data_IF_933602589834
#
_entry.id   IF_933602589834
#
_cell.length_a   1.000
_cell.length_b   1.000
_cell.length_c   1.000
_cell.angle_alpha   90.00
_cell.angle_beta   90.00
_cell.angle_gamma   90.00
#
_symmetry.space_group_name_H-M   'P 1'
#
loop_
_entity.id
_entity.type
_entity.pdbx_description
1 polymer ?
#
# COMPACT_ATOMS: atom_id res chain seq x y z
N UNK A 1 -18.86 -8.42 33.63
CA UNK A 1 -18.16 -9.51 32.83
C UNK A 1 -17.50 -9.28 32.01
N UNK A 2 -16.23 -9.45 31.59
CA UNK A 2 -15.79 -9.15 30.41
C UNK A 2 -16.02 -9.71 29.08
N UNK A 3 -16.64 -9.59 28.53
CA UNK A 3 -16.88 -10.28 27.16
C UNK A 3 -15.59 -11.36 26.28
N UNK A 4 -15.81 -11.97 26.28
CA UNK A 4 -14.68 -13.48 25.82
C UNK A 4 -13.93 -13.06 24.92
N UNK A 5 -12.99 -12.24 24.64
CA UNK A 5 -11.89 -12.44 23.41
C UNK A 5 -12.03 -13.16 22.87
N UNK A 6 -13.25 -13.14 21.79
CA UNK A 6 -13.40 -14.56 20.49
C UNK A 6 -11.89 -14.55 20.07
N UNK A 7 -11.21 -15.53 20.77
CA UNK A 7 -10.20 -16.25 19.45
C UNK A 7 -10.52 -17.07 18.68
N UNK A 8 -11.02 -16.41 17.52
CA UNK A 8 -10.91 -17.18 16.66
C UNK A 8 -10.22 -18.60 16.37
N UNK A 9 -9.92 -19.36 16.22
CA UNK A 9 -8.93 -20.67 16.49
C UNK A 9 -8.23 -20.34 15.06
N UNK A 10 -7.08 -20.68 14.93
CA UNK A 10 -6.01 -20.69 14.44
C UNK A 10 -6.51 -20.69 12.72
N UNK A 11 -7.10 -20.21 12.18
CA UNK A 11 -7.69 -20.24 10.42
C UNK A 11 -7.11 -21.64 10.25
N UNK A 12 -7.47 -23.02 9.96
CA UNK A 12 -6.77 -23.99 9.68
C UNK A 12 -5.97 -23.61 8.91
N UNK A 13 -4.71 -24.48 8.65
CA UNK A 13 -3.44 -24.20 7.83
C UNK A 13 -3.64 -23.76 6.35
N UNK A 14 -5.20 -24.87 5.64
CA UNK A 14 -5.58 -24.42 4.68
C UNK A 14 -6.14 -23.52 4.10
N UNK A 15 -6.95 -22.67 5.60
CA UNK A 15 -7.36 -21.28 4.98
C UNK A 15 -5.89 -20.47 4.88
N UNK A 16 -5.26 -20.20 5.60
CA UNK A 16 -4.35 -19.57 5.51
C UNK A 16 -3.44 -19.41 4.05
N UNK A 17 -3.33 -20.86 4.12
CA UNK A 17 -2.50 -21.43 2.44
C UNK A 17 -3.09 -20.40 1.27
N UNK A 18 -4.41 -20.75 1.30
CA UNK A 18 -6.06 -20.14 0.30
C UNK A 18 -5.78 -18.49 0.22
N UNK A 19 -5.15 -17.81 1.44
CA UNK A 19 -5.38 -16.78 2.05
C UNK A 19 -3.79 -16.01 0.95
N UNK A 20 -2.87 -17.18 1.44
CA UNK A 20 -1.26 -16.91 1.02
C UNK A 20 -1.62 -16.75 -0.91
N UNK A 21 -2.35 -17.87 -1.18
CA UNK A 21 -2.33 -18.28 -2.91
C UNK A 21 -3.10 -16.80 -3.34
N UNK A 22 -4.06 -16.32 -2.70
CA UNK A 22 -4.69 -15.24 -3.24
C UNK A 22 -4.17 -14.19 -3.39
N UNK A 23 -2.91 -13.89 -2.08
CA UNK A 23 -2.34 -12.55 -1.94
C UNK A 23 -1.33 -12.68 -2.46
N UNK A 24 -0.63 -13.78 -3.05
CA UNK A 24 0.62 -13.76 -4.27
C UNK A 24 -0.11 -13.28 -5.77
N UNK A 25 -1.50 -13.75 -5.61
CA UNK A 25 -1.77 -13.50 -6.86
C UNK A 25 -2.22 -12.04 -6.66
N UNK A 26 -2.54 -11.25 -6.25
CA UNK A 26 -2.50 -9.89 -5.93
C UNK A 26 -1.53 -9.12 -5.54
N UNK A 27 -0.64 -9.68 -6.09
CA UNK A 27 1.19 -9.04 -5.19
C UNK A 27 1.22 -7.76 -5.59
N UNK A 28 0.89 -7.57 -7.05
CA UNK A 28 1.23 -6.45 -7.52
C UNK A 28 0.33 -5.14 -7.37
N UNK A 29 -0.85 -5.75 -6.95
CA UNK A 29 -1.84 -4.48 -6.52
C UNK A 29 -1.51 -4.54 -5.04
N UNK A 30 -1.53 -4.99 -4.59
CA UNK A 30 -1.60 -4.83 -3.09
C UNK A 30 0.08 -3.83 -2.63
N UNK A 31 1.13 -4.07 -3.38
CA UNK A 31 2.20 -3.49 -3.49
C UNK A 31 1.96 -1.98 -4.08
N UNK A 32 1.18 -1.81 -5.11
CA UNK A 32 0.36 -1.05 -5.40
C UNK A 32 -0.09 0.21 -4.13
N UNK A 33 -1.23 -0.51 -3.61
CA UNK A 33 -1.53 -0.02 -2.48
C UNK A 33 -0.83 0.37 -1.68
N UNK A 34 0.10 -0.69 -1.23
CA UNK A 34 1.02 -0.15 0.03
C UNK A 34 1.90 1.09 0.17
N UNK A 35 2.48 1.46 -1.67
CA UNK A 35 3.15 2.36 -1.77
C UNK A 35 2.11 3.54 -2.10
N UNK A 36 1.10 3.92 -2.21
CA UNK A 36 0.47 4.91 -2.51
C UNK A 36 0.12 5.20 -0.82
N UNK A 37 -0.26 4.15 -0.31
CA UNK A 37 -1.04 4.77 1.38
C UNK A 37 0.46 5.26 2.12
N UNK A 38 1.47 4.76 1.75
CA UNK A 38 2.93 4.81 2.47
C UNK A 38 3.10 6.54 2.61
N UNK A 39 3.29 6.51 0.52
CA UNK A 39 3.55 8.27 0.15
C UNK A 39 2.92 9.24 0.34
N UNK A 40 1.54 8.68 0.51
CA UNK A 40 0.19 10.00 1.27
C UNK A 40 0.73 10.05 2.79
N UNK A 41 0.70 9.04 3.16
CA UNK A 41 1.33 9.48 4.69
C UNK A 41 2.73 10.21 4.52
N UNK A 42 3.78 9.89 4.22
CA UNK A 42 4.80 10.67 3.87
C UNK A 42 4.97 12.10 3.82
N UNK A 43 3.91 11.97 2.70
CA UNK A 43 3.69 13.70 2.39
C UNK A 43 3.28 14.25 3.22
N UNK A 44 2.19 14.16 3.94
CA UNK A 44 1.16 14.45 4.78
C UNK A 44 1.64 15.04 6.31
N UNK A 45 2.68 13.64 6.68
CA UNK A 45 3.19 14.05 8.19
C UNK A 45 4.76 14.40 8.56
N UNK A 46 5.60 13.48 7.37
CA UNK A 46 6.71 13.25 7.99
C UNK A 46 7.78 14.20 6.89
N UNK A 47 7.14 14.53 5.31
CA UNK A 47 8.02 15.18 4.38
C UNK A 47 8.52 16.73 4.94
N UNK A 48 9.98 16.79 4.32
CA UNK A 48 10.34 17.97 4.83
C UNK A 48 9.66 19.41 3.65
N UNK A 49 9.90 20.50 3.35
CA UNK A 49 9.84 21.42 2.48
C UNK A 49 10.67 20.40 1.16
N UNK A 50 11.70 20.65 1.24
CA UNK A 50 12.76 19.96 0.46
C UNK A 50 12.41 19.12 -0.41
N UNK A 51 11.84 18.22 0.80
CA UNK A 51 11.35 17.17 0.29
C UNK A 51 9.94 16.77 -0.73
N UNK A 52 9.02 17.73 -0.22
CA UNK A 52 7.77 18.39 -0.95
C UNK A 52 8.45 18.25 -2.49
N UNK A 53 9.46 19.48 -2.56
CA UNK A 53 9.55 20.03 -3.47
C UNK A 53 10.43 19.01 -4.83
N UNK A 54 11.34 18.38 -4.02
CA UNK A 54 11.46 17.35 -5.06
C UNK A 54 10.41 16.27 -5.89
N UNK A 55 9.83 15.70 -4.67
CA UNK A 55 8.24 14.75 -4.96
C UNK A 55 7.12 15.85 -6.25
N UNK A 56 7.98 16.90 -6.20
CA UNK A 56 6.71 17.79 -7.29
C UNK A 56 7.15 17.52 -8.30
N UNK A 57 8.54 17.81 -8.72
CA UNK A 57 9.31 17.87 -9.93
C UNK A 57 9.35 16.06 -10.42
N UNK A 58 9.43 15.54 -9.60
CA UNK A 58 9.04 14.14 -10.02
C UNK A 58 7.66 13.35 -10.10
N UNK A 59 6.96 14.19 -9.95
CA UNK A 59 5.08 14.26 -10.22
C UNK A 59 4.97 14.99 -11.78
N UNK A 60 5.78 15.68 -11.91
CA UNK A 60 5.49 16.53 -13.12
C UNK A 60 6.41 15.55 -14.14
N UNK A 61 7.36 15.15 -13.90
CA UNK A 61 8.13 14.69 -14.90
C UNK A 61 7.24 13.08 -15.09
N UNK A 62 6.62 12.64 -14.29
CA UNK A 62 5.83 11.52 -14.59
C UNK A 62 4.21 12.22 -15.28
N UNK A 63 3.78 13.21 -14.88
CA UNK A 63 2.89 13.07 -15.43
C UNK A 63 3.03 13.48 -17.20
N UNK A 64 4.21 13.71 -17.23
CA UNK A 64 4.93 14.12 -19.65
C UNK A 64 4.78 12.85 -19.54
N UNK A 65 5.45 11.91 -18.82
CA UNK A 65 5.72 10.73 -19.30
C UNK A 65 4.21 9.60 -19.43
N UNK A 66 2.97 9.92 -18.93
CA UNK A 66 1.74 9.66 -18.90
C UNK A 66 0.88 10.34 -20.44
N UNK A 67 1.38 11.71 -20.30
CA UNK A 67 0.63 12.52 -21.27
C UNK A 67 1.08 11.88 -23.16
N UNK A 68 2.54 11.34 -22.60
CA UNK A 68 2.79 11.00 -24.53
C UNK A 68 3.26 9.89 -24.88
N UNK A 69 2.46 8.70 -23.56
CA UNK A 69 2.15 7.34 -23.77
C UNK A 69 0.84 7.33 -24.10
N UNK A 70 -0.10 8.02 -24.24
CA UNK A 70 -1.60 7.28 -24.99
C UNK A 70 -2.00 7.64 -26.52
#
# INVERSE_FOLDING_TARGET
>A
MARPKKYVEPSTTAQNEANKAWQEKNKEHNKYLNYRTRARTFIRTMATNDDIDELLELIDERKETLKTGE
#
